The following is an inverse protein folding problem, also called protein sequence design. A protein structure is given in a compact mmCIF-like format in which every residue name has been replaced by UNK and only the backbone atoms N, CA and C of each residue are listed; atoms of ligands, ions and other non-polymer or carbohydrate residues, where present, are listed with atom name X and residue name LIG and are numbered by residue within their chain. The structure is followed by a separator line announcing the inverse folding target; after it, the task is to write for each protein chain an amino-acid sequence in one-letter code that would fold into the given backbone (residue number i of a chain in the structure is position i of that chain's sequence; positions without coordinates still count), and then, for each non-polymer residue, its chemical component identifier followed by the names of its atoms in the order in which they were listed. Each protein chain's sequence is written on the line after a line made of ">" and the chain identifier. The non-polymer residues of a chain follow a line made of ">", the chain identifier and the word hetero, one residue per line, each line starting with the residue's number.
data_IF_294022704227
#
_entry.id   IF_294022704227
#
_cell.length_a   1.000
_cell.length_b   1.000
_cell.length_c   1.000
_cell.angle_alpha   90.00
_cell.angle_beta   90.00
_cell.angle_gamma   90.00
#
_symmetry.space_group_name_H-M   'P 1'
#
loop_
_entity.id
_entity.type
_entity.pdbx_description
1 polymer ?
#
# COMPACT_ATOMS: atom_id res chain seq x y z
N UNK A 1 10.95 44.04 1.92
CA UNK A 1 10.83 44.32 3.16
C UNK A 1 11.66 45.48 3.45
N UNK A 2 11.44 46.39 4.17
CA UNK A 2 12.60 47.64 3.81
C UNK A 2 13.36 46.97 4.51
N UNK A 3 14.57 47.51 4.22
CA UNK A 3 16.33 47.38 4.18
C UNK A 3 16.69 47.78 5.13
N UNK A 4 17.80 47.04 6.06
CA UNK A 4 18.50 48.79 7.11
C UNK A 4 18.80 49.83 6.17
N UNK A 5 19.26 49.76 5.62
CA UNK A 5 19.35 50.97 4.79
C UNK A 5 18.56 51.74 4.10
N UNK A 6 17.41 51.76 4.09
CA UNK A 6 16.36 52.09 3.68
C UNK A 6 15.52 52.42 5.17
N UNK A 7 15.42 51.95 6.13
CA UNK A 7 15.30 52.65 7.35
C UNK A 7 15.89 54.04 7.69
N UNK A 8 17.68 53.95 7.97
CA UNK A 8 18.41 54.67 8.13
C UNK A 8 17.67 55.83 7.00
N UNK A 9 18.03 55.85 5.98
CA UNK A 9 17.62 56.96 5.01
C UNK A 9 16.08 57.07 5.38
N UNK A 10 15.38 56.80 5.35
CA UNK A 10 13.89 57.38 5.67
C UNK A 10 14.42 58.17 7.03
N UNK A 11 15.31 57.97 7.98
CA UNK A 11 15.01 58.32 8.89
C UNK A 11 15.86 60.06 8.60
N UNK A 12 16.65 60.15 8.21
CA UNK A 12 17.71 61.33 7.54
C UNK A 12 16.40 62.18 6.72
N UNK A 13 15.82 61.11 5.77
CA UNK A 13 14.79 62.38 4.93
C UNK A 13 13.73 62.84 6.15
N UNK A 14 13.44 62.36 7.23
CA UNK A 14 12.57 62.91 8.34
C UNK A 14 13.07 63.79 9.43
N UNK A 15 14.43 64.12 9.01
CA UNK A 15 15.63 65.16 9.66
C UNK A 15 15.27 65.05 10.70
N UNK A 16 15.65 63.74 11.12
CA UNK A 16 15.57 63.10 12.59
C UNK A 16 17.46 63.19 12.79
N UNK A 17 17.60 63.90 14.03
CA UNK A 17 18.93 64.15 14.52
C UNK A 17 19.23 63.90 16.05
N UNK A 18 20.49 63.51 16.28
CA UNK A 18 20.68 63.47 17.30
C UNK A 18 19.90 62.10 18.52
N UNK A 19 19.49 62.50 19.07
CA UNK A 19 19.17 61.41 20.33
C UNK A 19 17.39 61.01 19.41
N UNK A 20 16.30 61.79 18.91
CA UNK A 20 15.13 61.69 18.23
C UNK A 20 15.63 60.62 16.93
N UNK A 21 17.18 60.62 16.79
CA UNK A 21 17.65 60.03 15.33
C UNK A 21 17.67 58.37 16.17
N UNK A 22 18.46 58.32 17.15
CA UNK A 22 18.46 57.19 17.77
C UNK A 22 17.13 56.50 18.47
N UNK A 23 16.22 57.09 19.04
CA UNK A 23 14.89 56.65 19.33
C UNK A 23 14.14 56.03 18.37
N UNK A 24 14.35 56.80 17.30
CA UNK A 24 13.24 56.27 16.11
C UNK A 24 13.74 55.24 15.45
N UNK A 25 15.07 54.90 15.19
CA UNK A 25 16.05 53.77 14.60
C UNK A 25 15.69 52.55 15.90
N UNK A 26 15.53 52.61 17.11
CA UNK A 26 15.76 51.82 17.67
C UNK A 26 14.23 51.25 17.81
N UNK A 27 13.56 52.07 17.65
CA UNK A 27 11.82 51.59 17.52
C UNK A 27 11.31 50.41 16.55
N UNK A 28 12.16 51.46 15.46
CA UNK A 28 12.42 50.97 13.76
C UNK A 28 13.04 48.87 13.73
N UNK A 29 14.03 48.61 14.65
CA UNK A 29 14.68 47.81 14.41
C UNK A 29 14.22 46.95 15.16
N UNK A 30 13.59 47.39 16.54
CA UNK A 30 12.58 46.40 17.17
C UNK A 30 11.53 45.66 16.92
N UNK A 31 10.54 46.67 15.95
CA UNK A 31 10.06 45.85 15.32
C UNK A 31 10.22 45.30 13.91
N UNK A 32 11.16 45.26 13.32
CA UNK A 32 11.88 44.55 12.43
C UNK A 32 12.34 43.08 12.95
N UNK A 33 12.68 43.16 14.39
CA UNK A 33 13.29 41.83 15.06
C UNK A 33 11.95 41.64 15.05
N UNK A 34 10.96 41.75 15.73
CA UNK A 34 9.88 41.17 16.87
C UNK A 34 8.78 40.23 14.78
N UNK A 35 9.16 41.33 13.51
CA UNK A 35 8.49 40.68 12.85
C UNK A 35 9.04 39.47 12.23
N UNK A 36 10.92 39.75 12.25
CA UNK A 36 11.84 38.42 11.61
C UNK A 36 11.05 37.25 12.82
N UNK A 37 11.29 37.08 14.63
CA UNK A 37 10.86 35.87 15.01
C UNK A 37 10.01 35.73 14.64
N UNK A 38 8.06 36.47 14.37
CA UNK A 38 7.15 35.85 13.59
C UNK A 38 7.04 34.90 12.90
N UNK A 39 8.23 35.57 11.90
CA UNK A 39 8.37 34.59 10.93
C UNK A 39 8.63 33.15 11.18
N UNK A 40 10.19 33.21 11.85
CA UNK A 40 10.83 32.14 12.22
C UNK A 40 10.11 31.37 12.73
N UNK A 41 9.35 31.91 13.77
CA UNK A 41 8.07 30.83 14.30
C UNK A 41 7.22 30.21 13.01
N UNK A 42 6.54 30.85 12.48
CA UNK A 42 5.18 30.95 11.47
C UNK A 42 6.26 29.30 10.74
N UNK A 43 6.90 29.53 10.33
CA UNK A 43 8.38 28.57 9.38
C UNK A 43 8.48 26.94 9.95
N UNK A 44 8.63 27.48 11.54
CA UNK A 44 8.96 26.28 12.44
C UNK A 44 7.90 25.13 13.06
N UNK A 45 6.14 26.31 12.86
CA UNK A 45 4.94 25.62 12.74
C UNK A 45 4.58 24.58 10.98
N UNK A 46 4.93 25.44 10.35
CA UNK A 46 4.76 25.07 8.93
C UNK A 46 5.97 23.84 8.46
N UNK A 47 7.21 24.07 8.85
CA UNK A 47 7.77 22.42 8.97
C UNK A 47 7.28 21.42 10.10
N UNK A 48 6.61 21.55 11.30
CA UNK A 48 5.75 20.61 12.11
C UNK A 48 5.23 19.73 11.69
N UNK A 49 3.55 21.03 11.06
CA UNK A 49 2.64 20.47 10.44
C UNK A 49 2.85 19.93 9.20
N UNK A 50 4.47 20.24 8.52
CA UNK A 50 4.21 18.86 6.90
C UNK A 50 5.30 17.87 7.63
N UNK A 51 6.07 17.73 8.14
CA UNK A 51 6.85 16.88 9.14
C UNK A 51 5.57 15.69 9.73
N UNK A 52 4.36 15.81 10.70
CA UNK A 52 3.49 15.67 10.84
C UNK A 52 2.60 15.01 9.60
N UNK A 53 1.90 16.02 8.75
CA UNK A 53 2.05 15.16 7.47
C UNK A 53 2.46 13.81 6.68
N UNK A 54 3.95 14.03 6.74
CA UNK A 54 4.92 13.06 5.94
C UNK A 54 4.58 11.91 6.88
N UNK A 55 4.82 11.85 8.04
CA UNK A 55 4.55 11.06 9.14
C UNK A 55 3.53 10.09 9.10
N UNK A 56 2.16 10.86 8.67
CA UNK A 56 0.94 10.08 8.66
C UNK A 56 0.84 9.74 7.64
N UNK A 57 1.45 10.23 6.36
CA UNK A 57 1.37 9.54 4.66
C UNK A 57 1.87 7.85 4.88
N UNK A 58 3.36 8.23 5.48
CA UNK A 58 4.16 7.07 5.79
C UNK A 58 3.62 6.11 6.47
N UNK A 59 3.11 6.20 7.50
CA UNK A 59 2.23 5.63 8.57
C UNK A 59 0.78 4.51 7.30
N UNK A 60 -0.21 5.54 7.07
CA UNK A 60 -0.84 4.93 5.94
C UNK A 60 -0.60 3.89 4.94
N UNK A 61 0.27 4.51 4.30
CA UNK A 61 1.32 3.79 2.83
C UNK A 61 1.57 2.45 3.71
N UNK A 62 2.29 2.30 5.06
CA UNK A 62 2.98 1.03 5.82
C UNK A 62 1.84 0.37 6.03
N UNK A 63 1.02 0.65 6.38
CA UNK A 63 -0.51 -0.11 6.64
C UNK A 63 -1.44 -0.25 5.68
N UNK A 64 -1.21 0.31 4.43
CA UNK A 64 -1.51 -0.43 3.05
C UNK A 64 -1.19 -1.61 2.69
N UNK A 65 0.64 -1.18 2.61
CA UNK A 65 1.02 -2.43 2.28
C UNK A 65 1.17 -3.64 3.30
N UNK A 66 0.95 -3.87 4.30
CA UNK A 66 1.11 -4.97 5.51
C UNK A 66 -0.76 -4.92 4.78
N UNK A 67 -2.07 -4.71 4.90
CA UNK A 67 -3.09 -5.04 4.83
C UNK A 67 -2.81 -5.98 3.58
N UNK A 68 -1.95 -5.41 2.14
CA UNK A 68 -1.85 -7.03 0.79
C UNK A 68 -0.92 -7.46 0.94
N UNK A 69 0.00 -7.47 1.79
CA UNK A 69 0.73 -8.69 2.32
C UNK A 69 0.05 -9.79 2.79
N UNK A 70 -0.99 -9.58 4.34
CA UNK A 70 -1.60 -10.17 4.30
C UNK A 70 -3.01 -10.69 3.78
N UNK A 71 -3.81 -9.92 2.48
CA UNK A 71 -4.13 -10.56 1.72
C UNK A 71 -3.73 -11.79 1.07
N UNK A 72 -2.51 -10.94 0.59
CA UNK A 72 -1.42 -12.01 -0.66
C UNK A 72 -1.33 -13.19 0.32
N UNK A 73 -1.24 -13.32 1.23
CA UNK A 73 -0.74 -14.73 2.32
C UNK A 73 -2.04 -15.40 2.64
N UNK A 74 -3.28 -15.17 2.55
CA UNK A 74 -4.63 -15.61 2.62
C UNK A 74 -4.92 -16.02 1.23
N UNK A 75 -4.57 -15.14 0.16
CA UNK A 75 -4.96 -16.26 -1.18
C UNK A 75 -4.21 -17.42 -1.57
N UNK A 76 -2.78 -17.17 -0.89
CA UNK A 76 -1.38 -18.38 -1.07
C UNK A 76 -2.14 -19.38 -0.38
N UNK A 77 -2.84 -19.26 0.58
CA UNK A 77 -2.90 -20.51 1.77
C UNK A 77 -4.07 -21.50 1.12
N UNK A 78 -5.24 -19.96 0.41
CA UNK A 78 -6.91 -20.97 -0.31
C UNK A 78 -6.43 -21.32 -1.34
N UNK A 79 -4.95 -21.32 -2.32
CA UNK A 79 -4.91 -21.78 -3.24
C UNK A 79 -4.26 -23.22 -2.99
N UNK A 80 -3.74 -22.74 -2.04
CA UNK A 80 -2.90 -23.94 -1.67
C UNK A 80 -3.70 -25.06 -1.02
N UNK A 81 -4.70 -24.83 -0.07
CA UNK A 81 -6.07 -25.46 0.12
C UNK A 81 -6.54 -26.60 -0.69
N UNK A 82 -6.57 -25.59 -2.06
CA UNK A 82 -7.52 -26.25 -3.24
C UNK A 82 -6.48 -27.36 -4.13
N UNK A 83 -5.35 -26.90 -4.01
CA UNK A 83 -4.37 -27.95 -4.64
C UNK A 83 -4.67 -29.38 -4.16
N UNK A 84 -4.55 -29.14 -2.71
CA UNK A 84 -4.42 -30.55 -2.25
C UNK A 84 -5.87 -31.09 -2.16
N UNK A 85 -6.94 -30.63 -2.15
CA UNK A 85 -8.48 -31.09 -2.65
C UNK A 85 -8.15 -31.68 -3.63
N UNK A 86 -7.39 -31.03 -4.80
CA UNK A 86 -7.69 -31.43 -6.16
C UNK A 86 -7.15 -32.88 -6.40
N UNK A 87 -5.77 -32.65 -5.80
CA UNK A 87 -4.55 -33.67 -5.99
C UNK A 87 -5.13 -35.36 -5.12
N UNK A 88 -5.90 -35.11 -4.30
CA UNK A 88 -6.81 -35.99 -3.32
C UNK A 88 -7.84 -36.46 -4.00
N UNK A 89 -8.38 -35.74 -4.97
CA UNK A 89 -9.43 -36.10 -5.65
C UNK A 89 -8.63 -36.97 -7.23
N UNK A 90 -8.16 -36.28 -7.52
CA UNK A 90 -7.49 -37.40 -8.51
C UNK A 90 -6.72 -38.79 -8.11
N UNK A 91 -6.20 -38.62 -7.33
CA UNK A 91 -5.61 -39.88 -6.66
C UNK A 91 -6.84 -41.17 -6.40
N UNK A 92 -8.37 -40.40 -6.24
CA UNK A 92 -9.25 -41.46 -5.76
C UNK A 92 -9.71 -42.04 -7.64
N UNK A 93 -9.88 -40.52 -8.15
CA UNK A 93 -10.19 -40.89 -9.62
C UNK A 93 -8.62 -41.91 -10.57
N UNK A 94 -7.77 -42.02 -10.26
CA UNK A 94 -6.15 -42.51 -10.84
C UNK A 94 -6.86 -44.21 -10.57
N UNK A 95 -6.78 -44.18 -9.45
CA UNK A 95 -7.13 -45.75 -8.79
C UNK A 95 -8.26 -46.17 -9.07
N UNK A 96 -9.15 -45.84 -9.49
CA UNK A 96 -10.66 -46.41 -9.67
C UNK A 96 -10.55 -46.48 -11.74
N UNK A 97 -9.59 -46.05 -12.48
CA UNK A 97 -9.07 -45.89 -13.86
C UNK A 97 -8.05 -47.27 -14.00
N UNK A 98 -7.39 -47.01 -12.94
CA UNK A 98 -6.40 -47.95 -12.97
C UNK A 98 -7.46 -49.40 -12.35
N UNK A 99 -8.14 -49.58 -11.41
CA UNK A 99 -9.03 -50.79 -10.95
C UNK A 99 -10.07 -51.24 -11.96
N UNK A 100 -10.56 -50.10 -12.95
CA UNK A 100 -11.25 -50.74 -14.03
C UNK A 100 -10.47 -51.72 -15.37
N UNK A 101 -8.90 -51.22 -15.78
CA UNK A 101 -8.58 -51.39 -16.61
C UNK A 101 -8.15 -52.47 -16.19
N UNK A 102 -8.13 -53.57 -15.39
CA UNK A 102 -7.24 -54.96 -14.95
C UNK A 102 -8.18 -55.66 -14.67
N UNK A 103 -9.46 -55.97 -15.49
CA UNK A 103 -11.01 -57.08 -15.60
C UNK A 103 -10.92 -57.20 -16.84
N UNK A 104 -9.84 -57.55 -17.77
CA UNK A 104 -9.99 -58.29 -19.03
C UNK A 104 -8.94 -58.66 -20.01
N UNK A 105 -8.48 -59.62 -20.13
CA UNK A 105 -7.37 -60.89 -20.78
C UNK A 105 -6.57 -61.74 -19.90
N UNK A 106 -7.32 -63.15 -19.79
CA UNK A 106 -8.38 -64.24 -20.54
C UNK A 106 -7.31 -65.66 -19.70
N UNK A 107 -8.24 -67.08 -20.42
CA UNK A 107 -7.82 -67.04 -22.07
C UNK A 107 -9.37 -68.28 -21.70
N UNK A 108 -10.06 -68.12 -23.05
CA UNK A 108 -11.27 -69.09 -23.53
C UNK A 108 -12.62 -68.65 -23.21
N UNK A 109 -12.98 -66.92 -23.21
CA UNK A 109 -14.58 -66.71 -23.27
C UNK A 109 -14.73 -65.95 -24.50
N UNK A 110 -15.31 -66.25 -25.33
CA UNK A 110 -16.11 -65.43 -27.08
C UNK A 110 -16.47 -63.83 -26.22
N UNK A 111 -15.56 -63.02 -26.99
CA UNK A 111 -15.67 -61.57 -26.78
C UNK A 111 -17.51 -61.11 -26.56
N UNK A 112 -17.87 -61.00 -25.55
CA UNK A 112 -19.21 -60.68 -25.26
C UNK A 112 -18.86 -59.03 -24.81
N UNK A 113 -18.82 -57.96 -25.52
CA UNK A 113 -19.03 -56.47 -24.38
C UNK A 113 -20.57 -56.37 -24.25
N UNK A 114 -20.79 -56.62 -23.00
CA UNK A 114 -22.04 -56.22 -22.17
C UNK A 114 -21.85 -54.95 -22.02
N UNK A 115 -22.80 -54.22 -22.58
CA UNK A 115 -23.34 -52.86 -22.05
C UNK A 115 -24.66 -52.76 -21.73
N UNK A 116 -24.36 -51.66 -20.36
CA UNK A 116 -25.68 -51.75 -19.27
C UNK A 116 -26.29 -49.87 -19.73
N UNK A 117 -26.84 -49.74 -20.33
CA UNK A 117 -27.78 -48.82 -20.62
C UNK A 117 -29.12 -48.44 -19.81
N UNK A 118 -29.49 -48.03 -18.92
CA UNK A 118 -31.42 -47.64 -18.67
C UNK A 118 -32.33 -49.52 -18.33
N UNK A 119 -31.25 -49.64 -17.83
CA UNK A 119 -32.05 -50.89 -16.83
C UNK A 119 -32.49 -52.17 -18.25
N UNK A 120 -31.74 -52.35 -19.46
CA UNK A 120 -31.55 -53.07 -20.04
C UNK A 120 -29.78 -53.94 -20.58
N UNK A 121 -29.86 -54.98 -20.77
CA UNK A 121 -28.50 -55.30 -21.01
C UNK A 121 -28.83 -56.19 -22.18
N UNK A 122 -28.18 -55.62 -23.75
CA UNK A 122 -27.80 -55.98 -24.80
C UNK A 122 -26.80 -56.49 -25.01
N UNK A 123 -26.40 -57.66 -25.70
CA UNK A 123 -25.28 -58.77 -25.94
C UNK A 123 -25.13 -58.50 -27.77
N UNK A 124 -24.22 -57.60 -27.67
CA UNK A 124 -23.77 -58.03 -29.49
C UNK A 124 -21.95 -58.94 -29.50
N UNK A 125 -22.34 -59.80 -30.27
CA UNK A 125 -21.00 -60.85 -30.85
C UNK A 125 -20.26 -60.35 -31.95
#
# INVERSE_FOLDING_TARGET
>A
MATMEEIVKQADLLGYRGEKRGEYLKQEFKLLAERQEMRKEAERQERKEEAERQAREKKEEADRKERLELEKIKLDAEMKLLQVKIEAGLSRTNLTAAARGRATQGPNTRNCLTFKMGGMTSTFG
#
